data_IF_940600336913
#
_entry.id   IF_940600336913
#
_cell.length_a   1.000
_cell.length_b   1.000
_cell.length_c   1.000
_cell.angle_alpha   90.00
_cell.angle_beta   90.00
_cell.angle_gamma   90.00
#
_symmetry.space_group_name_H-M   'P 1'
#
loop_
_entity.id
_entity.type
_entity.pdbx_description
1 polymer ?
#
# COMPACT_ATOMS: atom_id res chain seq x y z
N UNK A 1 24.82 -37.58 9.90
CA UNK A 1 24.18 -36.36 9.01
C UNK A 1 23.38 -35.54 10.22
N UNK A 2 23.87 -34.68 10.61
CA UNK A 2 23.94 -33.75 11.84
C UNK A 2 22.42 -33.13 11.67
N UNK A 3 21.61 -32.57 12.71
CA UNK A 3 20.90 -31.81 12.55
C UNK A 3 20.90 -30.33 12.36
N UNK A 4 21.93 -30.10 12.67
CA UNK A 4 22.43 -28.65 12.47
C UNK A 4 22.52 -28.16 11.01
N UNK A 5 22.29 -28.67 9.80
CA UNK A 5 22.43 -28.56 8.65
C UNK A 5 21.38 -28.30 8.06
N UNK A 6 19.77 -28.62 8.80
CA UNK A 6 18.91 -28.17 8.60
C UNK A 6 18.35 -25.81 8.88
N UNK A 7 18.69 -26.43 10.20
CA UNK A 7 18.40 -24.98 11.14
C UNK A 7 18.94 -23.82 10.05
N UNK A 8 20.57 -24.19 9.60
CA UNK A 8 21.31 -23.11 8.57
C UNK A 8 20.54 -22.95 7.54
N UNK A 9 19.87 -23.63 6.83
CA UNK A 9 19.60 -23.87 5.50
C UNK A 9 17.48 -22.72 5.63
N UNK A 10 17.23 -22.79 6.90
CA UNK A 10 16.39 -22.01 7.10
C UNK A 10 16.42 -20.87 7.26
N UNK A 11 17.66 -20.65 8.09
CA UNK A 11 18.54 -19.38 8.70
C UNK A 11 18.69 -18.09 7.14
N UNK A 12 19.08 -19.06 6.20
CA UNK A 12 19.53 -18.32 4.82
C UNK A 12 18.74 -17.60 4.14
N UNK A 13 17.03 -18.79 3.87
CA UNK A 13 16.18 -18.65 3.12
C UNK A 13 15.15 -17.53 3.61
N UNK A 14 15.47 -17.55 4.76
CA UNK A 14 14.51 -16.21 6.06
C UNK A 14 15.63 -14.88 5.53
N UNK A 15 16.35 -14.74 5.03
CA UNK A 15 17.11 -13.86 5.08
C UNK A 15 17.11 -13.03 3.77
N UNK A 16 16.98 -13.03 2.80
CA UNK A 16 16.78 -12.49 1.66
C UNK A 16 15.29 -11.87 1.18
N UNK A 17 13.71 -12.37 1.94
CA UNK A 17 12.99 -11.66 2.71
C UNK A 17 12.90 -11.12 3.48
N UNK A 18 13.84 -10.08 4.16
CA UNK A 18 13.26 -9.33 5.27
C UNK A 18 12.18 -7.80 4.91
N UNK A 19 10.52 -8.31 4.01
CA UNK A 19 9.79 -7.46 4.54
C UNK A 19 9.65 -6.76 5.61
N UNK A 20 10.36 -5.40 5.50
CA UNK A 20 10.64 -4.67 6.70
C UNK A 20 9.26 -4.63 7.45
N UNK A 21 9.33 -4.71 8.72
CA UNK A 21 7.91 -5.13 9.63
C UNK A 21 6.99 -4.55 9.49
N UNK A 22 7.55 -3.18 9.39
CA UNK A 22 7.09 -1.40 8.96
C UNK A 22 6.39 -1.17 7.62
N UNK A 23 6.95 -1.79 6.65
CA UNK A 23 6.42 -1.62 5.25
C UNK A 23 5.35 -2.66 4.24
N UNK A 24 4.14 -2.25 3.63
CA UNK A 24 2.94 -2.93 3.58
C UNK A 24 3.09 -2.72 2.12
N UNK A 25 2.46 -3.47 1.08
CA UNK A 25 2.48 -3.55 -0.03
C UNK A 25 0.87 -3.70 -0.62
N UNK A 26 0.73 -2.55 -0.99
CA UNK A 26 -0.76 -2.33 -1.74
C UNK A 26 -0.95 -2.62 -3.36
N UNK A 27 -1.82 -2.70 -3.97
CA UNK A 27 -2.07 -2.59 -5.47
C UNK A 27 -3.29 -1.71 -5.25
N UNK A 28 -2.77 -0.78 -6.19
CA UNK A 28 -3.86 0.78 -7.15
C UNK A 28 -4.32 0.56 -8.33
N UNK A 29 -5.49 0.43 -8.05
CA UNK A 29 -5.80 1.54 -9.49
C UNK A 29 -5.70 2.83 -10.16
N UNK A 30 -5.32 2.90 -11.01
CA UNK A 30 -4.83 3.80 -11.55
C UNK A 30 -5.57 4.80 -12.04
N UNK A 31 -5.54 6.08 -12.48
CA UNK A 31 -6.90 6.76 -13.12
C UNK A 31 -6.44 6.25 -15.04
N UNK A 32 -5.74 6.05 -15.05
CA UNK A 32 -5.48 5.29 -16.62
C UNK A 32 -5.98 4.26 -16.63
N UNK A 33 -6.88 3.79 -15.53
CA UNK A 33 -7.11 2.02 -15.53
C UNK A 33 -6.00 0.55 -15.20
N UNK A 34 -4.62 1.24 -15.38
CA UNK A 34 -3.72 0.42 -14.68
C UNK A 34 -4.13 0.03 -13.42
N UNK A 35 -3.18 -0.85 -13.05
CA UNK A 35 -2.79 -1.33 -11.25
C UNK A 35 -1.37 -1.60 -11.35
N UNK A 36 -0.73 -0.98 -10.47
CA UNK A 36 0.33 -1.06 -9.59
C UNK A 36 0.77 -1.48 -8.10
N UNK A 37 1.71 -2.12 -7.80
CA UNK A 37 1.72 -2.03 -6.76
C UNK A 37 3.01 -1.15 -6.33
N UNK A 38 2.47 -0.91 -5.02
CA UNK A 38 3.20 0.59 -4.20
C UNK A 38 3.59 -0.03 -2.88
N UNK A 39 4.95 0.36 -2.36
CA UNK A 39 5.33 0.12 -0.92
C UNK A 39 4.97 1.45 -0.56
N UNK A 40 4.55 1.28 1.05
CA UNK A 40 4.54 2.33 1.94
C UNK A 40 5.26 1.87 3.18
N UNK A 41 5.24 3.36 4.29
CA UNK A 41 5.62 2.15 5.74
C UNK A 41 4.09 2.47 6.41
N UNK A 42 3.69 1.41 7.12
CA UNK A 42 2.78 1.35 8.14
C UNK A 42 2.15 2.44 8.71
N UNK A 43 3.16 3.66 9.11
CA UNK A 43 2.85 4.46 9.74
C UNK A 43 2.84 5.47 9.19
N UNK A 44 2.86 5.98 7.72
CA UNK A 44 2.34 6.47 6.53
C UNK A 44 1.46 6.93 6.77
N UNK A 45 1.18 8.55 6.57
CA UNK A 45 -0.16 9.00 6.44
C UNK A 45 -0.93 9.04 5.00
N UNK A 46 -2.00 9.25 5.12
CA UNK A 46 -2.74 9.38 3.86
C UNK A 46 -2.40 10.24 3.08
N UNK A 47 -1.81 11.66 3.54
CA UNK A 47 -0.81 12.88 2.80
C UNK A 47 0.41 12.68 1.86
N UNK A 48 0.79 11.34 2.71
CA UNK A 48 2.63 10.47 1.94
C UNK A 48 1.54 9.73 0.76
N UNK A 49 0.58 9.26 0.83
CA UNK A 49 0.26 8.13 -0.37
C UNK A 49 -0.30 9.04 -1.24
N UNK A 50 -0.94 10.17 -1.36
CA UNK A 50 -1.57 11.15 -2.07
C UNK A 50 -0.48 11.80 -2.63
N UNK A 51 0.38 12.12 -2.02
CA UNK A 51 2.28 12.76 -2.61
C UNK A 51 2.59 12.02 -3.58
N UNK A 52 2.76 10.32 -3.37
CA UNK A 52 3.12 9.77 -4.14
C UNK A 52 2.58 9.18 -5.11
N UNK A 53 1.39 9.43 -5.37
CA UNK A 53 0.90 9.40 -6.46
C UNK A 53 0.18 10.32 -7.24
N UNK A 54 0.23 11.69 -6.77
CA UNK A 54 0.49 12.64 -7.47
C UNK A 54 2.03 13.19 -8.33
N UNK A 55 2.90 12.94 -7.60
CA UNK A 55 4.04 12.87 -7.95
C UNK A 55 4.67 12.49 -9.33
N UNK A 56 3.69 10.93 -9.08
CA UNK A 56 4.16 9.82 -10.25
C UNK A 56 2.76 9.34 -11.30
N UNK A 57 1.95 9.48 -11.27
CA UNK A 57 0.68 8.99 -11.60
C UNK A 57 -0.63 10.12 -11.90
N UNK A 58 -0.51 11.18 -11.14
CA UNK A 58 -1.34 11.98 -11.73
C UNK A 58 -0.41 13.41 -11.95
N UNK A 59 0.58 13.48 -12.56
CA UNK A 59 1.37 14.41 -12.94
C UNK A 59 0.88 15.38 -13.40
N UNK A 60 -0.42 15.42 -14.56
CA UNK A 60 -1.62 16.47 -14.71
C UNK A 60 -2.74 17.32 -13.43
N UNK A 61 -2.31 16.94 -12.26
CA UNK A 61 -2.75 17.30 -11.23
C UNK A 61 -4.91 17.44 -11.75
N UNK A 62 -5.36 16.02 -12.25
CA UNK A 62 -6.36 15.78 -12.37
C UNK A 62 -7.03 15.72 -10.77
N UNK A 63 -8.26 16.17 -10.33
CA UNK A 63 -9.36 15.95 -9.05
C UNK A 63 -9.56 14.44 -9.24
N UNK A 64 -9.08 13.34 -8.05
CA UNK A 64 -9.83 12.34 -7.68
C UNK A 64 -9.80 12.01 -6.10
N UNK A 65 -10.74 11.23 -6.25
CA UNK A 65 -11.18 10.27 -4.65
C UNK A 65 -10.29 8.81 -4.45
N UNK A 66 -9.68 9.07 -3.55
CA UNK A 66 -9.02 7.88 -2.90
C UNK A 66 -10.03 6.79 -2.35
N UNK A 67 -10.20 5.20 -2.60
CA UNK A 67 -11.16 4.63 -2.29
C UNK A 67 -10.31 3.54 -1.61
N UNK A 68 -10.61 2.91 -0.76
CA UNK A 68 -10.23 1.48 0.02
C UNK A 68 -11.27 0.97 -0.49
N UNK A 69 -10.85 -0.41 -1.40
CA UNK A 69 -11.66 -1.77 -1.66
C UNK A 69 -11.99 -2.46 -0.52
N UNK A 70 -12.22 -3.15 0.35
CA UNK A 70 -12.83 -3.75 1.35
C UNK A 70 -13.83 -5.45 1.04
N UNK A 71 -13.30 -6.29 0.33
CA UNK A 71 -14.26 -7.16 0.00
C UNK A 71 -15.04 -6.40 -1.29
N UNK A 72 -16.19 -6.69 -1.06
CA UNK A 72 -17.04 -6.00 -1.53
C UNK A 72 -18.01 -4.71 -1.67
N UNK A 73 -17.18 -3.61 -0.79
CA UNK A 73 -16.82 -2.95 -0.15
C UNK A 73 -15.96 -1.90 -0.72
N UNK A 74 -16.64 -0.73 -1.13
CA UNK A 74 -15.49 0.98 -1.26
C UNK A 74 -15.56 1.57 0.02
N UNK A 75 -14.35 2.00 0.34
CA UNK A 75 -14.76 3.31 2.00
C UNK A 75 -13.83 4.50 1.36
N UNK A 76 -14.63 5.43 0.89
CA UNK A 76 -13.99 6.59 0.83
C UNK A 76 -12.35 7.27 1.80
N UNK A 77 -11.39 7.32 1.29
CA UNK A 77 -10.66 7.74 2.18
C UNK A 77 -10.46 9.52 1.95
N UNK A 78 -10.99 10.54 0.70
CA UNK A 78 -11.02 11.52 0.89
C UNK A 78 -11.20 12.49 1.40
N UNK A 79 -12.15 12.54 2.46
CA UNK A 79 -12.34 12.65 3.75
C UNK A 79 -12.09 12.54 5.00
N UNK A 80 -10.85 11.47 5.34
CA UNK A 80 -10.28 11.20 6.52
C UNK A 80 -9.56 12.22 7.49
N UNK A 81 -9.47 11.84 8.48
CA UNK A 81 -9.39 13.17 9.18
C UNK A 81 -7.51 13.24 9.27
N UNK A 82 -7.05 14.73 9.15
CA UNK A 82 -5.66 14.68 9.18
C UNK A 82 -5.08 13.83 10.28
N UNK A 83 -3.69 13.18 9.53
CA UNK A 83 -2.91 12.16 10.63
C UNK A 83 -3.35 11.06 11.03
N UNK A 84 -4.18 10.09 10.47
CA UNK A 84 -4.51 8.79 10.49
C UNK A 84 -3.42 8.26 9.39
N UNK A 85 -2.90 6.84 9.88
CA UNK A 85 -1.93 6.31 8.90
C UNK A 85 -2.31 5.51 8.67
N UNK A 86 -1.83 4.38 7.86
CA UNK A 86 -2.47 3.51 6.99
C UNK A 86 -2.89 2.39 7.60
N UNK A 87 -2.15 2.06 8.83
CA UNK A 87 -2.52 1.11 10.11
C UNK A 87 -3.63 1.33 10.74
N UNK A 88 -4.20 2.43 10.94
CA UNK A 88 -5.08 3.05 11.58
C UNK A 88 -6.65 3.30 10.85
N UNK A 89 -5.92 2.94 9.28
CA UNK A 89 -6.94 2.60 8.18
C UNK A 89 -7.17 1.26 7.94
N UNK A 90 -6.73 0.88 8.17
CA UNK A 90 -6.89 -0.96 8.17
C UNK A 90 -6.30 -1.19 6.93
N UNK A 91 -5.33 -0.13 6.18
CA UNK A 91 -4.77 -0.77 5.20
C UNK A 91 -3.31 -1.21 5.33
N UNK A 92 -3.52 -2.44 4.93
CA UNK A 92 -2.34 -3.65 5.01
C UNK A 92 -1.92 -4.02 3.91
N UNK A 93 -0.80 -5.20 3.32
CA UNK A 93 -0.23 -5.65 2.62
C UNK A 93 -1.51 -6.49 1.99
N UNK A 94 -1.77 -6.04 0.34
CA UNK A 94 -2.59 -6.69 -0.23
C UNK A 94 -3.89 -5.43 -0.24
N UNK A 95 -3.75 -4.85 0.76
CA UNK A 95 -5.11 -3.77 0.43
C UNK A 95 -4.94 -2.88 -1.28
N UNK A 96 -6.21 -2.96 -1.85
CA UNK A 96 -6.41 -2.51 -3.25
C UNK A 96 -7.14 -0.64 -2.76
N UNK A 97 -6.13 0.12 -3.50
CA UNK A 97 -6.50 1.12 -3.28
C UNK A 97 -7.36 1.63 -4.80
N UNK A 98 -8.17 2.66 -4.96
CA UNK A 98 -8.72 2.39 -6.47
C UNK A 98 -8.77 4.39 -6.87
N UNK A 99 -7.90 4.52 -7.65
CA UNK A 99 -7.95 6.41 -8.09
C UNK A 99 -9.11 6.52 -8.92
N UNK A 100 -10.18 7.36 -8.44
CA UNK A 100 -11.28 7.63 -8.86
C UNK A 100 -11.21 9.07 -9.84
N UNK A 101 -11.33 9.22 -10.96
CA UNK A 101 -11.66 10.80 -11.25
C UNK A 101 -13.22 11.10 -10.76
N UNK A 102 -12.75 12.66 -10.44
CA UNK A 102 -14.37 13.29 -10.02
C UNK A 102 -14.63 14.25 -11.30
N UNK A 103 -15.72 14.17 -11.24
CA UNK A 103 -16.30 14.76 -12.10
C UNK A 103 -16.79 16.32 -11.99
#
# INVERSE_FOLDING_TARGET
>A
MSAADWEYNEGILRSQYTVSPNKIRVNVHLLDGKSEFLEFNKTDQLTQVYNKLDGRYNPGGELYALKLQVKDQEIDLTDQEDGKTLEDLLITTGSILIMTKMD
#
